data_IF_593730248420
#
_entry.id   IF_593730248420
#
_cell.length_a   1.000
_cell.length_b   1.000
_cell.length_c   1.000
_cell.angle_alpha   90.00
_cell.angle_beta   90.00
_cell.angle_gamma   90.00
#
_symmetry.space_group_name_H-M   'P 1'
#
loop_
_entity.id
_entity.type
_entity.pdbx_description
1 polymer ?
#
# COMPACT_ATOMS: atom_id res chain seq x y z
N UNK A 1 39.73 -47.64 -4.39
CA UNK A 1 39.87 -48.09 -5.46
C UNK A 1 39.23 -49.93 -4.92
N UNK A 2 38.69 -50.55 -5.54
CA UNK A 2 37.80 -52.16 -5.43
C UNK A 2 36.36 -51.42 -5.01
N UNK A 3 34.73 -51.66 -5.68
CA UNK A 3 34.69 -52.50 -6.59
C UNK A 3 33.12 -52.51 -6.67
N UNK A 4 32.47 -53.08 -8.31
CA UNK A 4 31.55 -52.55 -9.00
C UNK A 4 30.34 -53.95 -8.09
N UNK A 5 28.96 -53.72 -8.46
CA UNK A 5 28.48 -54.93 -8.53
C UNK A 5 27.02 -54.78 -9.57
N UNK A 6 26.84 -55.21 -11.23
CA UNK A 6 25.96 -55.23 -11.98
C UNK A 6 24.96 -55.91 -11.77
N UNK A 7 23.82 -55.32 -12.68
CA UNK A 7 22.50 -56.68 -13.12
C UNK A 7 21.70 -56.65 -12.21
N UNK A 8 20.49 -55.91 -12.88
CA UNK A 8 19.47 -56.28 -14.31
C UNK A 8 18.55 -57.47 -14.03
N UNK A 9 17.72 -57.09 -14.50
CA UNK A 9 16.34 -57.96 -14.57
C UNK A 9 15.56 -59.26 -14.44
N UNK A 10 14.35 -59.19 -13.67
CA UNK A 10 13.63 -58.93 -15.20
C UNK A 10 12.00 -59.51 -14.24
N UNK A 11 10.94 -59.14 -14.94
CA UNK A 11 9.30 -59.03 -14.96
C UNK A 11 8.51 -60.26 -13.63
N UNK A 12 7.44 -59.61 -13.41
CA UNK A 12 6.06 -60.81 -13.90
C UNK A 12 5.01 -59.66 -14.01
N UNK A 13 4.46 -59.98 -14.78
CA UNK A 13 3.22 -59.30 -15.42
C UNK A 13 2.21 -59.85 -14.70
N UNK A 14 1.43 -59.27 -14.68
CA UNK A 14 -0.44 -59.43 -13.80
C UNK A 14 -1.35 -58.15 -14.49
N UNK A 15 -1.43 -59.50 -15.72
CA UNK A 15 -2.76 -58.77 -16.33
C UNK A 15 -4.06 -59.31 -16.09
N UNK A 16 -4.78 -58.06 -15.39
CA UNK A 16 -6.22 -58.45 -15.18
C UNK A 16 -7.25 -57.26 -16.05
N UNK A 17 -7.35 -57.19 -16.79
CA UNK A 17 -9.05 -56.88 -17.76
C UNK A 17 -10.17 -57.30 -16.99
N UNK A 18 -10.77 -56.58 -16.42
CA UNK A 18 -12.33 -56.41 -17.05
C UNK A 18 -13.38 -55.47 -16.03
N UNK A 19 -13.83 -54.85 -16.94
CA UNK A 19 -15.41 -54.18 -16.55
C UNK A 19 -15.80 -53.36 -15.66
N UNK A 20 -15.77 -51.98 -15.89
CA UNK A 20 -16.77 -51.11 -16.23
C UNK A 20 -18.30 -50.88 -15.16
N UNK A 21 -18.05 -49.73 -14.52
CA UNK A 21 -19.48 -49.48 -14.31
C UNK A 21 -19.01 -47.90 -13.95
N UNK A 22 -20.30 -46.97 -14.42
CA UNK A 22 -20.51 -45.59 -14.31
C UNK A 22 -21.18 -46.06 -12.81
N UNK A 23 -20.44 -45.09 -11.75
CA UNK A 23 -21.31 -44.34 -10.85
C UNK A 23 -21.61 -43.10 -10.09
N UNK A 24 -22.17 -42.21 -10.13
CA UNK A 24 -22.16 -40.33 -10.02
C UNK A 24 -21.91 -40.47 -8.28
N UNK A 25 -20.62 -39.38 -7.94
CA UNK A 25 -20.90 -38.89 -7.30
C UNK A 25 -20.04 -38.95 -5.76
N UNK A 26 -18.82 -38.81 -5.91
CA UNK A 26 -18.35 -38.01 -4.12
C UNK A 26 -17.41 -37.21 -4.68
N UNK A 27 -17.55 -35.71 -4.17
CA UNK A 27 -16.77 -35.15 -4.33
C UNK A 27 -15.85 -34.88 -3.24
N UNK A 28 -14.93 -35.51 -3.32
CA UNK A 28 -13.41 -35.44 -2.50
C UNK A 28 -12.57 -34.65 -2.76
N UNK A 29 -12.51 -33.36 -3.27
CA UNK A 29 -11.35 -32.81 -4.08
C UNK A 29 -10.94 -31.49 -3.08
N UNK A 30 -9.95 -31.10 -2.37
CA UNK A 30 -9.27 -30.26 -1.70
C UNK A 30 -9.75 -29.09 -1.88
N UNK A 31 -10.46 -28.58 -1.04
CA UNK A 31 -10.11 -27.06 -0.66
C UNK A 31 -9.38 -26.35 -1.01
N UNK A 32 -9.34 -25.34 -2.39
CA UNK A 32 -8.39 -24.88 -3.15
C UNK A 32 -9.11 -23.30 -2.94
N UNK A 33 -8.30 -22.48 -2.14
CA UNK A 33 -8.93 -21.34 -1.60
C UNK A 33 -9.00 -20.49 -2.52
N UNK A 34 -10.26 -20.42 -3.20
CA UNK A 34 -10.61 -19.20 -3.83
C UNK A 34 -10.18 -17.98 -3.57
N UNK A 35 -9.23 -17.18 -3.42
CA UNK A 35 -9.19 -15.84 -3.82
C UNK A 35 -10.10 -15.27 -4.71
N UNK A 36 -11.60 -15.08 -3.57
CA UNK A 36 -12.50 -14.27 -4.73
C UNK A 36 -11.60 -13.02 -4.96
N UNK A 37 -11.85 -13.11 -6.00
CA UNK A 37 -11.45 -12.05 -7.20
C UNK A 37 -12.35 -10.76 -6.54
N UNK A 38 -12.07 -9.86 -5.46
CA UNK A 38 -13.36 -8.66 -5.81
C UNK A 38 -12.81 -7.38 -7.02
N UNK A 39 -14.11 -7.93 -7.97
CA UNK A 39 -13.92 -6.52 -9.07
C UNK A 39 -14.33 -5.64 -8.31
N UNK A 40 -13.48 -4.76 -9.17
CA UNK A 40 -13.43 -3.13 -8.59
C UNK A 40 -14.49 -2.03 -8.91
N UNK A 41 -15.83 -2.02 -7.70
CA UNK A 41 -16.46 -1.28 -7.74
C UNK A 41 -16.55 -0.05 -8.26
N UNK A 42 -15.38 0.89 -8.01
CA UNK A 42 -14.49 2.17 -8.21
C UNK A 42 -14.03 2.08 -8.88
N UNK A 43 -13.68 3.78 -9.63
CA UNK A 43 -12.37 3.78 -10.16
C UNK A 43 -11.17 4.32 -9.43
N UNK A 44 -9.96 4.74 -9.56
CA UNK A 44 -9.13 5.54 -8.91
C UNK A 44 -9.27 6.98 -8.96
N UNK A 45 -9.61 7.44 -10.30
CA UNK A 45 -10.41 8.76 -10.29
C UNK A 45 -11.86 9.35 -9.36
N UNK A 46 -12.40 8.13 -9.30
CA UNK A 46 -13.49 8.68 -8.03
C UNK A 46 -13.29 8.65 -6.57
N UNK A 47 -12.22 7.39 -6.33
CA UNK A 47 -11.60 7.65 -5.07
C UNK A 47 -10.50 8.90 -4.76
N UNK A 48 -9.84 8.74 -5.49
CA UNK A 48 -8.79 10.27 -5.75
C UNK A 48 -9.66 11.87 -5.22
N UNK A 49 -10.60 11.64 -6.26
CA UNK A 49 -12.01 12.75 -6.19
C UNK A 49 -13.27 13.11 -4.92
N UNK A 50 -13.33 11.93 -4.07
CA UNK A 50 -13.78 11.80 -2.77
C UNK A 50 -13.41 10.43 -1.95
N UNK A 51 -12.26 10.58 -1.10
CA UNK A 51 -11.78 9.38 -0.90
C UNK A 51 -13.23 8.67 0.74
N UNK A 52 -13.47 7.42 0.36
CA UNK A 52 -13.94 6.95 1.49
C UNK A 52 -13.15 5.72 1.97
N UNK A 53 -13.49 4.67 2.67
CA UNK A 53 -13.51 3.78 3.33
C UNK A 53 -13.68 2.77 2.38
N UNK A 54 -14.79 3.19 2.16
CA UNK A 54 -16.08 2.19 1.06
C UNK A 54 -15.17 2.36 -0.51
N UNK A 55 -15.05 3.42 -0.96
CA UNK A 55 -14.32 3.37 -2.26
C UNK A 55 -12.94 2.85 -2.59
N UNK A 56 -12.06 2.63 -1.08
CA UNK A 56 -11.00 2.24 -0.96
C UNK A 56 -10.73 1.06 -1.34
N UNK A 57 -11.89 0.36 -0.82
CA UNK A 57 -12.02 -1.10 -0.61
C UNK A 57 -12.34 -1.87 -1.92
N UNK A 58 -13.26 -0.84 -2.68
CA UNK A 58 -13.87 -1.18 -4.19
C UNK A 58 -13.21 -0.79 -5.36
N UNK A 59 -11.58 -0.32 -5.13
CA UNK A 59 -10.78 -0.52 -5.43
C UNK A 59 -9.95 -1.97 -5.98
N UNK A 60 -10.68 -2.84 -5.31
CA UNK A 60 -10.37 -4.02 -5.64
C UNK A 60 -8.95 -4.85 -5.06
N UNK A 61 -8.68 -6.05 -5.85
CA UNK A 61 -7.04 -6.63 -5.21
C UNK A 61 -5.84 -5.61 -5.95
N UNK A 62 -5.83 -4.78 -6.78
CA UNK A 62 -5.08 -4.29 -7.24
C UNK A 62 -5.22 -2.40 -7.05
N UNK A 63 -6.00 -2.05 -6.04
CA UNK A 63 -6.03 -0.73 -5.86
C UNK A 63 -5.05 0.36 -5.62
N UNK A 64 -3.53 -0.17 -5.47
CA UNK A 64 -2.41 0.28 -5.21
C UNK A 64 -1.68 0.86 -6.91
N UNK A 65 -1.81 -0.07 -7.58
CA UNK A 65 -1.41 -0.24 -8.77
C UNK A 65 -1.88 0.66 -9.56
N UNK A 66 -3.62 0.46 -9.06
CA UNK A 66 -4.82 1.85 -9.45
C UNK A 66 -4.56 3.06 -9.37
N UNK A 67 -4.49 3.29 -7.83
CA UNK A 67 -3.86 4.60 -7.27
C UNK A 67 -2.48 5.25 -8.31
N UNK A 68 -1.96 4.55 -8.80
CA UNK A 68 -0.41 4.81 -9.23
C UNK A 68 -0.41 5.01 -10.61
N UNK A 69 -0.98 4.42 -11.23
CA UNK A 69 -1.11 4.51 -12.40
C UNK A 69 -2.39 5.57 -12.65
N UNK A 70 -2.92 6.04 -12.04
CA UNK A 70 -4.25 6.99 -12.02
C UNK A 70 -3.09 8.71 -12.05
N UNK A 71 -2.42 8.50 -10.96
CA UNK A 71 -1.24 9.72 -10.32
C UNK A 71 -0.43 9.74 -11.87
N UNK A 72 0.51 8.61 -12.33
CA UNK A 72 1.30 9.22 -13.18
C UNK A 72 0.55 9.49 -14.68
N UNK A 73 -0.76 9.51 -14.78
CA UNK A 73 -1.69 9.56 -15.64
C UNK A 73 -1.93 11.66 -15.76
N UNK A 74 -1.64 11.49 -14.74
CA UNK A 74 -2.31 13.13 -14.53
C UNK A 74 -0.98 14.05 -14.40
N UNK A 75 -0.28 13.76 -14.22
CA UNK A 75 1.26 14.64 -13.73
C UNK A 75 2.21 14.00 -14.14
N UNK A 76 3.64 14.85 -14.66
CA UNK A 76 5.13 14.22 -14.71
C UNK A 76 6.27 15.35 -13.88
N UNK A 77 7.29 14.71 -14.15
CA UNK A 77 8.32 15.14 -13.18
C UNK A 77 8.11 15.63 -11.81
N UNK A 78 8.34 17.27 -11.59
CA UNK A 78 7.71 17.95 -10.33
C UNK A 78 6.89 17.32 -9.58
N UNK A 79 5.53 17.70 -10.59
CA UNK A 79 3.93 17.67 -10.11
C UNK A 79 3.66 16.74 -9.91
N UNK A 80 4.37 15.28 -10.15
CA UNK A 80 4.02 14.21 -9.66
C UNK A 80 4.45 13.49 -8.58
N UNK A 81 5.53 14.34 -8.00
CA UNK A 81 6.14 13.93 -6.98
C UNK A 81 4.76 14.60 -6.01
N UNK A 82 4.44 16.09 -5.98
CA UNK A 82 3.13 16.74 -5.27
C UNK A 82 1.94 15.56 -5.27
N UNK A 83 1.77 15.33 -6.44
CA UNK A 83 0.49 14.48 -6.92
C UNK A 83 0.47 13.19 -6.19
N UNK A 84 1.82 12.41 -5.77
CA UNK A 84 2.21 11.30 -4.78
C UNK A 84 1.62 11.83 -3.20
N UNK A 85 2.31 12.59 -3.10
CA UNK A 85 1.94 13.18 -1.49
C UNK A 85 0.69 13.40 -1.41
N UNK A 86 0.02 13.97 -2.51
CA UNK A 86 -1.70 14.73 -2.03
C UNK A 86 -2.65 12.81 -2.39
N UNK A 87 -2.08 11.97 -3.25
CA UNK A 87 -2.72 11.23 -2.94
C UNK A 87 -2.60 10.13 -1.79
N UNK A 88 -1.39 10.34 -1.62
CA UNK A 88 -1.07 9.58 0.03
C UNK A 88 -1.87 10.75 1.05
N UNK A 89 -1.72 11.49 1.06
CA UNK A 89 -2.57 12.29 1.84
C UNK A 89 -4.32 12.11 1.70
N UNK A 90 -5.09 11.75 0.67
CA UNK A 90 -6.00 10.90 0.14
C UNK A 90 -6.50 9.80 1.02
N UNK A 91 -5.47 8.99 0.39
CA UNK A 91 -5.03 7.23 1.37
C UNK A 91 -5.43 7.64 2.64
N UNK A 92 -4.61 8.69 3.46
CA UNK A 92 -4.82 8.71 5.04
C UNK A 92 -6.55 9.69 5.53
N UNK A 93 -6.56 10.18 4.69
CA UNK A 93 -7.95 11.04 5.42
C UNK A 93 -8.77 9.68 5.11
N UNK A 94 -9.10 8.28 4.82
CA UNK A 94 -9.90 7.30 5.06
C UNK A 94 -9.37 6.53 6.47
N UNK A 95 -8.26 6.92 6.80
CA UNK A 95 -8.16 6.30 8.51
C UNK A 95 -8.47 7.40 9.79
N UNK A 96 -8.37 8.44 8.92
CA UNK A 96 -8.98 9.76 9.77
C UNK A 96 -10.13 9.62 10.10
N UNK A 97 -11.04 9.37 9.29
CA UNK A 97 -12.58 8.67 9.74
C UNK A 97 -13.01 7.55 10.75
N UNK A 98 -12.15 7.03 11.37
CA UNK A 98 -12.76 6.36 12.38
C UNK A 98 -13.05 4.69 11.81
N UNK A 99 -13.42 4.72 10.48
CA UNK A 99 -14.14 3.47 9.76
C UNK A 99 -13.30 2.40 10.51
N UNK A 100 -13.90 1.32 10.60
CA UNK A 100 -13.33 -0.07 11.23
C UNK A 100 -13.38 -0.96 10.51
N UNK A 101 -13.18 -1.88 10.13
CA UNK A 101 -12.73 -3.10 9.36
C UNK A 101 -11.01 -3.41 8.48
N UNK A 102 -11.28 -3.53 7.03
CA UNK A 102 -9.66 -4.01 6.57
C UNK A 102 -9.26 -2.80 6.06
N UNK A 103 -10.01 -1.26 6.20
CA UNK A 103 -9.64 -0.02 5.69
C UNK A 103 -8.00 0.31 5.79
N UNK A 104 -7.78 -0.11 7.01
CA UNK A 104 -6.22 0.69 7.12
C UNK A 104 -5.34 -0.42 6.97
N UNK A 105 -5.17 -1.73 6.65
CA UNK A 105 -4.65 -2.47 6.12
C UNK A 105 -4.13 -1.89 4.37
N UNK A 106 -5.82 -1.87 3.74
CA UNK A 106 -5.24 -1.14 2.47
C UNK A 106 -4.53 0.11 2.83
N UNK A 107 -4.84 0.90 3.25
CA UNK A 107 -4.92 2.41 3.54
C UNK A 107 -2.96 2.22 3.06
N UNK A 108 -2.61 1.23 4.25
CA UNK A 108 -0.94 1.00 4.36
C UNK A 108 -0.31 0.59 3.30
N UNK A 109 -1.26 -0.20 2.58
CA UNK A 109 -0.42 -0.96 1.08
C UNK A 109 -0.46 0.07 -0.15
N UNK A 110 -1.40 0.57 -0.10
CA UNK A 110 -1.41 1.83 -1.10
C UNK A 110 -0.51 3.11 -0.72
N UNK A 111 -0.74 3.15 0.61
CA UNK A 111 0.32 4.67 0.98
C UNK A 111 2.03 4.18 1.27
N UNK A 112 2.09 3.03 1.33
CA UNK A 112 3.70 2.45 0.86
C UNK A 112 3.77 2.36 -0.84
N UNK A 113 3.17 2.51 -1.53
CA UNK A 113 3.49 1.95 -2.81
C UNK A 113 3.77 3.41 -3.63
N UNK A 114 3.04 4.38 -3.23
CA UNK A 114 2.45 5.88 -3.29
C UNK A 114 4.20 6.27 -2.99
N UNK A 115 4.44 5.82 -1.59
CA UNK A 115 5.77 6.96 -0.72
C UNK A 115 6.67 6.48 -1.70
N UNK A 116 6.69 5.14 -1.63
CA UNK A 116 8.07 4.40 -2.59
C UNK A 116 7.89 4.77 -3.89
N UNK A 117 7.20 5.33 -4.20
CA UNK A 117 7.55 5.81 -6.04
C UNK A 117 7.97 7.24 -5.86
N UNK A 118 7.05 7.72 -4.92
CA UNK A 118 7.41 9.34 -4.81
C UNK A 118 8.93 9.25 -3.83
N UNK A 119 9.80 8.69 -3.60
CA UNK A 119 11.00 8.74 -2.84
C UNK A 119 12.04 8.27 -4.01
N UNK A 120 11.54 7.30 -4.47
CA UNK A 120 12.26 6.61 -5.62
C UNK A 120 12.38 7.98 -6.68
N UNK A 121 10.95 8.23 -7.41
CA UNK A 121 11.46 9.77 -8.22
C UNK A 121 12.42 10.86 -7.87
N UNK A 122 11.80 11.20 -6.30
CA UNK A 122 12.94 12.25 -5.94
C UNK A 122 14.20 11.63 -5.83
N UNK A 123 14.73 11.21 -5.17
CA UNK A 123 16.16 9.90 -5.75
C UNK A 123 16.79 10.52 -7.22
N UNK A 124 16.02 9.96 -8.02
CA UNK A 124 16.68 9.81 -9.47
C UNK A 124 16.40 11.27 -9.99
N UNK A 125 15.51 11.95 -9.31
CA UNK A 125 15.45 13.90 -10.07
C UNK A 125 16.02 14.39 -9.04
N UNK A 126 17.01 13.98 -7.98
CA UNK A 126 17.66 14.99 -6.77
C UNK A 126 16.72 15.99 -6.13
N UNK A 127 15.33 15.78 -6.08
CA UNK A 127 14.55 16.47 -5.41
C UNK A 127 13.77 15.75 -4.07
N UNK A 128 14.73 15.23 -3.41
CA UNK A 128 14.79 14.66 -2.07
C UNK A 128 14.32 15.53 -1.03
N UNK A 129 14.63 16.80 -0.71
CA UNK A 129 14.45 17.84 -0.30
C UNK A 129 13.26 18.64 -0.27
N UNK A 130 12.83 18.17 -1.64
CA UNK A 130 11.71 18.84 -2.50
C UNK A 130 10.46 17.87 -1.71
N UNK A 131 10.49 16.62 -1.83
CA UNK A 131 9.48 15.77 -1.36
C UNK A 131 9.78 15.62 -0.10
N UNK A 132 10.45 15.93 0.77
CA UNK A 132 10.47 16.02 2.69
C UNK A 132 9.82 17.46 2.78
N UNK A 133 10.06 18.18 2.16
CA UNK A 133 9.21 19.55 2.84
C UNK A 133 7.46 19.20 2.20
N UNK A 134 7.55 18.87 0.71
CA UNK A 134 5.84 18.66 0.59
C UNK A 134 5.17 17.51 1.53
N UNK A 135 6.31 16.92 2.29
CA UNK A 135 5.39 15.70 3.55
C UNK A 135 4.92 16.89 4.36
N UNK A 136 6.05 17.10 4.65
CA UNK A 136 6.30 18.38 6.10
C UNK A 136 4.44 19.63 5.63
N UNK A 137 4.78 20.51 4.62
CA UNK A 137 3.72 21.12 4.03
C UNK A 137 2.21 20.73 4.41
N UNK A 138 2.05 19.84 3.71
CA UNK A 138 0.89 18.73 3.58
C UNK A 138 0.53 18.51 4.83
N UNK A 139 1.62 18.28 5.50
CA UNK A 139 1.48 17.63 7.52
C UNK A 139 0.59 18.86 8.19
N UNK A 140 0.91 20.07 7.33
CA UNK A 140 0.92 21.72 8.60
C UNK A 140 1.77 22.10 9.16
N UNK A 141 3.03 21.53 8.71
CA UNK A 141 3.92 21.05 9.68
C UNK A 141 5.27 22.92 9.59
N UNK A 142 5.18 22.99 8.35
CA UNK A 142 5.74 23.99 7.96
C UNK A 142 4.79 24.80 6.68
N UNK A 143 5.10 26.38 6.54
CA UNK A 143 4.44 26.99 6.16
C UNK A 143 4.45 26.74 4.40
N UNK A 144 3.72 26.88 3.78
CA UNK A 144 3.74 26.99 2.43
C UNK A 144 3.60 28.31 1.85
N UNK A 145 4.63 28.31 0.59
CA UNK A 145 4.06 29.08 -0.27
C UNK A 145 2.87 29.65 -0.51
N UNK A 146 2.99 30.63 -1.12
CA UNK A 146 1.46 31.34 -1.23
C UNK A 146 0.46 30.60 -2.16
N UNK A 147 0.81 30.13 -2.89
CA UNK A 147 0.45 29.45 -3.90
C UNK A 147 0.09 28.08 -3.94
N UNK A 148 0.90 27.53 -2.33
CA UNK A 148 0.72 26.06 -2.30
C UNK A 148 0.33 25.82 -1.25
N UNK A 149 -0.53 26.32 -0.64
CA UNK A 149 -1.38 25.70 0.90
C UNK A 149 -2.51 25.14 0.15
N UNK A 150 -1.99 24.20 1.11
CA UNK A 150 -2.91 22.84 1.01
C UNK A 150 -3.63 22.62 2.76
N UNK A 151 -4.52 22.99 2.78
CA UNK A 151 -4.76 22.72 4.19
C UNK A 151 -6.45 21.10 4.24
N UNK A 152 -5.67 20.39 4.94
CA UNK A 152 -6.44 19.20 5.32
C UNK A 152 -7.21 18.83 6.22
N UNK A 153 -8.18 18.10 6.59
CA UNK A 153 -8.91 18.54 8.20
C UNK A 153 -7.87 17.59 9.24
N UNK A 154 -8.30 17.66 10.28
CA UNK A 154 -7.18 17.32 11.18
C UNK A 154 -7.39 15.71 11.65
N UNK A 155 -8.11 15.01 11.16
CA UNK A 155 -8.09 13.97 11.39
C UNK A 155 -7.41 13.36 10.22
N UNK A 156 -7.68 13.91 8.87
CA UNK A 156 -6.99 13.29 7.73
C UNK A 156 -5.06 13.70 7.86
N UNK A 157 -4.99 14.71 8.80
CA UNK A 157 -3.29 14.69 9.09
C UNK A 157 -2.96 14.03 10.72
N UNK A 158 -3.86 13.31 11.58
CA UNK A 158 -3.68 12.11 12.16
C UNK A 158 -3.74 10.81 11.33
N UNK A 159 -4.06 10.69 10.65
CA UNK A 159 -4.20 9.43 9.53
C UNK A 159 -2.62 9.21 8.87
N UNK A 160 -2.52 10.78 7.99
CA UNK A 160 -1.21 10.55 7.89
C UNK A 160 -0.02 10.45 8.65
N UNK A 161 0.13 10.92 9.67
CA UNK A 161 0.83 10.46 10.87
C UNK A 161 1.10 9.05 11.07
N UNK A 162 -0.28 8.33 11.46
CA UNK A 162 -0.68 6.91 11.77
C UNK A 162 0.58 5.97 10.47
N UNK A 163 0.09 6.44 9.28
CA UNK A 163 1.18 5.59 8.08
C UNK A 163 1.96 6.05 8.41
N UNK A 164 2.50 7.31 8.26
CA UNK A 164 4.03 7.90 8.54
C UNK A 164 4.81 6.67 9.25
N UNK A 165 3.81 6.90 10.57
CA UNK A 165 4.83 5.86 11.63
C UNK A 165 5.55 4.70 11.18
N UNK A 166 4.46 4.10 10.58
CA UNK A 166 4.92 2.71 10.25
C UNK A 166 5.84 2.97 9.10
N UNK A 167 5.73 3.61 8.13
CA UNK A 167 6.20 3.76 6.78
C UNK A 167 7.76 4.14 6.80
N UNK A 168 8.06 5.09 7.77
CA UNK A 168 9.46 5.64 8.44
C UNK A 168 10.30 4.63 8.61
N UNK A 169 9.99 3.22 9.11
CA UNK A 169 11.20 2.45 8.80
C UNK A 169 11.23 1.31 7.48
N UNK A 170 10.88 1.71 6.29
CA UNK A 170 10.90 1.01 5.00
C UNK A 170 12.34 1.52 4.78
N UNK A 171 13.15 0.50 4.06
CA UNK A 171 14.01 0.76 3.38
C UNK A 171 14.01 1.86 1.93
N UNK A 172 13.17 2.04 1.59
CA UNK A 172 13.12 2.87 0.09
C UNK A 172 13.31 4.82 0.90
N UNK A 173 13.00 4.84 2.24
CA UNK A 173 12.64 6.31 2.90
C UNK A 173 14.45 6.64 3.04
N UNK A 174 14.80 7.68 2.28
CA UNK A 174 16.57 7.92 2.49
C UNK A 174 16.48 8.58 4.00
N UNK A 175 18.01 7.78 4.64
CA UNK A 175 18.00 7.98 5.91
C UNK A 175 18.18 9.52 5.90
N UNK A 176 18.26 10.69 5.02
CA UNK A 176 18.33 12.20 5.40
C UNK A 176 16.96 12.62 5.81
N UNK A 177 15.89 12.12 5.07
CA UNK A 177 14.32 12.49 5.28
C UNK A 177 13.95 11.92 6.04
N UNK A 178 14.29 10.54 6.47
CA UNK A 178 13.65 10.09 7.57
C UNK A 178 13.78 10.98 9.00
N UNK A 179 15.41 11.42 9.58
CA UNK A 179 15.96 12.58 9.94
C UNK A 179 15.10 13.41 10.35
N UNK A 180 14.61 14.15 9.08
CA UNK A 180 14.13 15.29 9.35
C UNK A 180 12.84 15.35 9.60
N UNK A 181 12.10 13.93 8.59
CA UNK A 181 10.36 13.59 8.94
C UNK A 181 10.60 13.31 10.52
N UNK A 182 11.15 12.63 11.05
CA UNK A 182 11.56 12.32 12.31
C UNK A 182 11.37 13.41 13.36
N UNK A 183 12.64 14.27 13.59
CA UNK A 183 12.25 15.12 13.70
C UNK A 183 11.23 16.19 14.22
N UNK A 184 10.02 16.39 12.91
CA UNK A 184 9.42 17.16 13.13
C UNK A 184 7.90 16.41 13.62
N UNK A 185 7.78 15.21 13.16
CA UNK A 185 6.90 14.30 13.80
C UNK A 185 7.12 14.32 15.29
N UNK A 186 8.36 14.57 15.84
CA UNK A 186 8.27 13.91 17.27
C UNK A 186 7.78 15.55 18.13
N UNK A 187 8.04 16.43 17.66
CA UNK A 187 7.81 18.05 17.94
C UNK A 187 6.13 18.23 18.18
N UNK A 188 5.85 17.20 17.16
CA UNK A 188 4.23 17.30 17.25
C UNK A 188 3.45 15.99 17.79
N UNK A 189 3.67 14.83 18.29
CA UNK A 189 3.25 13.50 18.97
C UNK A 189 3.08 14.49 20.35
N UNK A 190 3.92 15.11 20.67
CA UNK A 190 3.86 16.04 22.15
C UNK A 190 2.80 17.02 22.21
N UNK A 191 2.22 17.67 21.08
CA UNK A 191 1.17 18.60 21.21
C UNK A 191 -0.41 17.79 21.06
N UNK A 192 0.14 16.59 20.53
CA UNK A 192 -1.43 15.96 20.14
C UNK A 192 -1.55 15.34 21.46
N UNK A 193 -0.46 14.47 22.52
CA UNK A 193 -0.80 14.30 23.77
C UNK A 193 -0.87 15.03 24.71
N UNK A 194 -0.41 16.31 24.62
CA UNK A 194 -1.44 17.66 25.36
C UNK A 194 -2.93 18.31 25.31
N UNK A 195 -3.17 17.99 23.86
CA UNK A 195 -4.15 18.08 23.63
C UNK A 195 -5.91 16.96 24.48
N UNK A 196 -5.19 15.69 24.66
CA UNK A 196 -5.82 15.01 25.01
C UNK A 196 -5.94 14.37 26.82
N UNK A 197 -5.26 15.52 27.26
CA UNK A 197 -5.33 15.39 28.61
C UNK A 197 -5.76 16.37 29.25
N UNK A 198 -6.07 17.32 28.26
CA UNK A 198 -6.62 18.57 28.82
C UNK A 198 -8.42 18.14 29.67
N UNK A 199 -8.56 18.42 30.95
CA UNK A 199 -10.38 17.66 30.98
C UNK A 199 -11.41 19.09 31.00
#
# INVERSE_FOLDING_TARGET
MNSDHEGVDDEEENDDEEEGREEEGDSTVKGRLQKEYIEAGCSAEEFLFSPTAAKLAQLGSHRAQNLLREVESTASGTDLIRSYVTAFMKVASVLGSGEEGDSGKFAVNCADSLLSAAFSLAEKENQLSGLTNEIIVNLGLIKAEKDHQVSWPASTTEGAMVLLAELMTKEYVASPAREVLQAFLSQCVTFVSIRITLP
#
